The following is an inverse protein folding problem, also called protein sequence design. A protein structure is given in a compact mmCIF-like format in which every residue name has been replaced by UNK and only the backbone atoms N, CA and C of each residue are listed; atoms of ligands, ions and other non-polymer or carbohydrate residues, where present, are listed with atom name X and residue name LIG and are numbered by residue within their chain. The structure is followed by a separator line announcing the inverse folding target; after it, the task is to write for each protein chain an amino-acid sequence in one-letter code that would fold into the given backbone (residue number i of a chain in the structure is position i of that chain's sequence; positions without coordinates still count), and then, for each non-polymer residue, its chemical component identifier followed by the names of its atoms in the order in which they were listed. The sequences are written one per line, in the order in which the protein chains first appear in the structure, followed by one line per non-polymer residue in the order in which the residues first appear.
data_IF_200831565565
#
_entry.id   IF_200831565565
#
_cell.length_a   1.000
_cell.length_b   1.000
_cell.length_c   1.000
_cell.angle_alpha   90.00
_cell.angle_beta   90.00
_cell.angle_gamma   90.00
#
_symmetry.space_group_name_H-M   'P 1'
#
loop_
_entity.id
_entity.type
_entity.pdbx_description
1 polymer ?
#
# COMPACT_ATOMS: atom_id res chain seq x y z
N UNK A 1 35.62 72.30 31.87
CA UNK A 1 34.46 71.06 32.14
C UNK A 1 35.25 71.13 33.49
N UNK A 2 34.00 70.62 34.48
CA UNK A 2 34.47 70.38 36.11
C UNK A 2 34.86 68.95 36.31
N UNK A 3 36.00 68.80 36.68
CA UNK A 3 36.47 67.91 37.17
C UNK A 3 35.49 66.26 37.66
N UNK A 4 34.73 67.06 38.51
CA UNK A 4 33.69 66.30 38.82
C UNK A 4 32.64 65.82 37.91
N UNK A 5 32.51 66.41 36.43
CA UNK A 5 31.60 65.55 35.21
C UNK A 5 32.29 64.37 34.56
N UNK A 6 33.78 64.81 34.66
CA UNK A 6 34.96 63.76 33.92
C UNK A 6 34.91 62.28 35.36
N UNK A 7 34.78 62.38 36.35
CA UNK A 7 34.81 61.27 36.93
C UNK A 7 33.54 60.40 37.17
N UNK A 8 32.51 61.39 37.76
CA UNK A 8 31.24 60.94 36.99
C UNK A 8 30.89 59.91 35.87
N UNK A 9 31.65 60.70 34.45
CA UNK A 9 31.59 60.08 33.23
C UNK A 9 32.07 58.84 33.59
N UNK A 10 33.45 58.85 33.78
CA UNK A 10 34.28 57.22 33.93
C UNK A 10 33.70 56.49 34.81
N UNK A 11 33.46 56.87 36.26
CA UNK A 11 32.61 55.84 36.97
C UNK A 11 31.65 55.14 36.15
N UNK A 12 30.50 55.92 35.70
CA UNK A 12 29.60 55.10 34.45
C UNK A 12 29.70 54.56 33.96
N UNK A 13 31.10 54.82 33.31
CA UNK A 13 31.74 54.29 31.89
C UNK A 13 32.06 52.76 32.41
N UNK A 14 33.00 52.93 33.68
CA UNK A 14 33.66 51.61 34.10
C UNK A 14 32.11 50.68 35.20
N UNK A 15 31.01 51.62 35.15
CA UNK A 15 29.99 50.41 35.79
C UNK A 15 29.59 49.51 34.65
N UNK A 16 28.91 50.55 33.60
CA UNK A 16 28.58 49.99 32.21
C UNK A 16 30.23 49.03 31.81
N UNK A 17 30.65 49.16 31.81
CA UNK A 17 31.80 48.12 31.34
C UNK A 17 31.57 46.70 32.73
N UNK A 18 31.74 46.65 33.59
CA UNK A 18 31.73 45.74 34.31
C UNK A 18 30.18 44.90 33.98
N UNK A 19 29.03 45.60 33.57
CA UNK A 19 27.86 44.88 33.08
C UNK A 19 27.72 44.64 31.48
N UNK A 20 29.04 44.86 30.89
CA UNK A 20 28.95 44.16 29.45
C UNK A 20 29.18 42.66 29.56
N UNK A 21 28.40 41.63 30.16
CA UNK A 21 28.93 40.42 29.66
C UNK A 21 27.95 39.80 28.62
N UNK A 22 29.33 39.16 28.20
CA UNK A 22 29.10 38.51 26.70
C UNK A 22 28.11 36.83 27.12
N UNK A 23 27.33 36.28 26.56
CA UNK A 23 26.92 35.07 26.64
C UNK A 23 28.26 34.16 26.62
N UNK A 24 28.13 33.38 28.01
CA UNK A 24 29.06 32.02 27.58
C UNK A 24 28.81 31.20 26.41
N UNK A 25 30.03 30.99 25.53
CA UNK A 25 28.95 29.99 24.53
C UNK A 25 29.68 28.69 25.23
N UNK A 26 29.12 28.07 25.73
CA UNK A 26 29.27 26.45 26.39
C UNK A 26 29.26 25.17 25.56
N UNK A 27 29.65 25.89 24.15
CA UNK A 27 30.09 25.08 23.26
C UNK A 27 28.60 24.50 22.42
N UNK A 28 29.16 23.20 21.33
CA UNK A 28 28.29 22.26 20.61
C UNK A 28 28.01 21.43 21.95
N UNK A 29 26.52 20.83 22.59
CA UNK A 29 26.13 20.05 23.68
C UNK A 29 26.08 19.00 22.66
N UNK A 30 26.81 18.16 23.18
CA UNK A 30 26.60 16.51 22.84
C UNK A 30 25.13 16.19 22.81
N UNK A 31 24.91 15.89 21.56
CA UNK A 31 23.08 15.20 21.79
C UNK A 31 23.35 13.96 22.24
N UNK A 32 23.20 13.69 23.58
CA UNK A 32 22.98 12.44 24.28
C UNK A 32 21.80 11.71 23.69
N UNK A 33 22.26 9.93 23.18
CA UNK A 33 21.00 9.63 22.97
C UNK A 33 20.44 9.03 23.88
N UNK A 34 18.64 9.04 24.52
CA UNK A 34 17.80 8.22 25.23
C UNK A 34 18.30 7.10 25.34
N UNK A 35 18.13 6.52 24.18
CA UNK A 35 18.78 4.89 24.13
C UNK A 35 19.57 4.53 24.08
N UNK A 36 20.70 3.52 24.98
CA UNK A 36 21.70 3.14 24.80
C UNK A 36 21.97 2.50 23.22
N UNK A 37 23.00 2.05 22.51
CA UNK A 37 23.02 1.05 21.54
C UNK A 37 22.77 -0.07 21.59
N UNK A 38 22.86 -0.90 22.38
CA UNK A 38 22.21 -2.13 22.95
C UNK A 38 20.76 -2.25 22.94
N UNK A 39 19.88 -1.32 23.45
CA UNK A 39 18.21 -1.20 23.30
C UNK A 39 18.37 -0.97 21.67
N UNK A 40 18.87 0.13 20.79
CA UNK A 40 18.98 0.21 19.73
C UNK A 40 18.59 -1.08 18.66
N UNK A 41 19.86 -1.67 18.95
CA UNK A 41 20.07 -3.19 18.17
C UNK A 41 19.09 -4.14 18.60
N UNK A 42 18.69 -4.32 20.00
CA UNK A 42 17.42 -5.27 20.57
C UNK A 42 16.29 -4.89 19.86
N UNK A 43 15.73 -3.44 19.55
CA UNK A 43 14.28 -2.82 18.96
C UNK A 43 14.73 -3.35 17.22
N UNK A 44 15.65 -3.02 16.75
CA UNK A 44 15.63 -3.44 15.60
C UNK A 44 15.94 -4.37 15.17
N UNK A 45 16.66 -5.46 15.69
CA UNK A 45 16.49 -7.28 15.64
C UNK A 45 14.77 -7.39 16.00
N UNK A 46 14.50 -7.17 17.05
CA UNK A 46 13.07 -7.17 17.13
C UNK A 46 11.44 -7.48 16.16
N UNK A 47 12.56 -5.86 15.23
CA UNK A 47 11.19 -5.23 14.80
C UNK A 47 11.84 -6.24 13.12
N UNK A 48 13.36 -6.36 12.46
CA UNK A 48 13.39 -7.05 11.65
C UNK A 48 12.44 -8.77 11.77
N UNK A 49 12.72 -8.84 12.50
CA UNK A 49 12.04 -10.92 12.77
C UNK A 49 10.27 -10.39 13.26
N UNK A 50 9.76 -9.52 12.95
CA UNK A 50 8.30 -9.08 13.00
C UNK A 50 7.63 -9.23 11.69
N UNK A 51 6.78 -10.48 12.12
CA UNK A 51 5.89 -10.95 11.06
C UNK A 51 5.45 -9.77 10.01
N UNK A 52 5.41 -10.02 8.53
CA UNK A 52 5.04 -8.87 7.26
C UNK A 52 5.86 -7.39 7.49
N UNK A 53 7.07 -7.52 8.09
CA UNK A 53 7.04 -5.90 8.43
C UNK A 53 8.36 -5.42 7.14
N UNK A 54 7.86 -5.97 6.17
CA UNK A 54 8.36 -5.44 4.67
C UNK A 54 7.03 -6.64 3.55
N UNK A 55 6.55 -6.51 4.07
CA UNK A 55 4.95 -6.95 2.74
C UNK A 55 4.43 -5.72 2.68
N UNK A 56 4.09 -5.17 1.26
CA UNK A 56 2.94 -4.07 0.95
C UNK A 56 2.20 -4.73 0.69
N UNK A 57 0.91 -4.13 0.55
CA UNK A 57 -0.62 -4.83 -0.14
C UNK A 57 -0.47 -5.38 -0.78
N UNK A 58 0.62 -4.74 -2.07
CA UNK A 58 0.65 -5.59 -3.74
C UNK A 58 2.01 -6.88 -3.42
N UNK A 59 2.27 -7.02 -2.40
CA UNK A 59 3.47 -8.23 -2.23
C UNK A 59 2.49 -9.36 -1.73
N UNK A 60 1.48 -9.18 -1.33
CA UNK A 60 0.43 -10.48 -1.28
C UNK A 60 -0.01 -10.90 -2.54
N UNK A 61 -0.14 -12.23 -2.92
CA UNK A 61 -1.69 -12.46 -3.47
C UNK A 61 -2.58 -12.35 -3.14
N UNK A 62 -3.35 -11.54 -3.56
CA UNK A 62 -4.97 -10.88 -3.35
C UNK A 62 -5.47 -12.23 -3.28
N UNK A 63 -6.21 -12.62 -2.29
CA UNK A 63 -7.17 -13.82 -2.29
C UNK A 63 -7.76 -13.80 -3.38
N UNK A 64 -8.05 -14.65 -4.50
CA UNK A 64 -9.05 -14.51 -4.90
C UNK A 64 -10.27 -13.88 -4.76
N UNK A 65 -10.59 -13.40 -6.01
CA UNK A 65 -12.34 -12.88 -5.56
C UNK A 65 -13.01 -14.25 -5.38
N UNK A 66 -14.12 -14.34 -4.37
CA UNK A 66 -14.89 -14.98 -4.02
C UNK A 66 -16.03 -14.90 -5.26
N UNK A 67 -16.08 -16.28 -5.98
CA UNK A 67 -17.41 -16.08 -7.00
C UNK A 67 -18.39 -16.84 -6.32
N UNK A 68 -19.86 -15.96 -6.85
CA UNK A 68 -21.18 -15.88 -6.40
C UNK A 68 -21.27 -17.21 -6.72
N UNK A 69 -20.88 -17.71 -7.93
CA UNK A 69 -21.15 -19.19 -8.50
C UNK A 69 -20.36 -20.54 -8.34
N UNK A 70 -21.44 -21.42 -8.02
CA UNK A 70 -20.97 -22.54 -7.59
C UNK A 70 -19.86 -23.54 -9.04
N UNK A 71 -18.78 -23.88 -8.89
CA UNK A 71 -17.91 -24.44 -10.02
C UNK A 71 -18.72 -25.84 -10.44
N UNK A 72 -19.53 -26.40 -10.20
CA UNK A 72 -20.62 -27.80 -10.75
C UNK A 72 -21.28 -26.87 -11.59
N UNK A 73 -22.35 -26.04 -10.96
CA UNK A 73 -22.76 -24.97 -12.30
C UNK A 73 -22.12 -24.04 -13.29
N UNK A 74 -21.05 -23.56 -13.10
CA UNK A 74 -19.96 -23.22 -14.49
C UNK A 74 -19.98 -24.06 -15.36
N UNK A 75 -19.21 -25.44 -14.66
CA UNK A 75 -19.17 -26.69 -15.44
C UNK A 75 -20.55 -26.69 -16.19
N UNK A 76 -21.53 -27.32 -15.42
CA UNK A 76 -22.60 -27.98 -16.58
C UNK A 76 -22.83 -26.85 -17.22
N UNK A 77 -23.09 -25.28 -17.39
CA UNK A 77 -22.99 -24.30 -18.23
C UNK A 77 -22.17 -24.29 -19.56
N UNK A 78 -21.01 -24.29 -19.10
CA UNK A 78 -19.80 -24.69 -20.03
C UNK A 78 -19.84 -25.86 -20.60
N UNK A 79 -20.20 -27.11 -20.63
CA UNK A 79 -20.76 -28.03 -21.27
C UNK A 79 -22.27 -27.97 -22.14
N UNK A 80 -23.11 -27.23 -21.54
CA UNK A 80 -24.34 -26.91 -22.56
C UNK A 80 -23.64 -25.88 -23.33
N UNK A 81 -23.09 -25.04 -23.22
CA UNK A 81 -22.84 -24.04 -23.94
C UNK A 81 -21.86 -24.69 -25.40
N UNK A 82 -20.63 -25.16 -24.73
CA UNK A 82 -19.87 -26.66 -26.01
C UNK A 82 -20.34 -27.49 -26.38
N UNK A 83 -21.79 -28.06 -26.44
CA UNK A 83 -22.70 -28.38 -27.08
C UNK A 83 -24.06 -27.95 -27.74
N UNK A 84 -23.77 -26.58 -28.26
CA UNK A 84 -24.81 -25.93 -28.69
C UNK A 84 -24.67 -25.77 -30.13
N UNK A 85 -25.29 -26.30 -30.45
CA UNK A 85 -25.70 -26.97 -32.40
C UNK A 85 -25.01 -25.71 -32.96
N UNK A 86 -25.35 -24.46 -32.40
CA UNK A 86 -24.55 -23.15 -33.08
C UNK A 86 -23.43 -22.40 -32.75
N UNK A 87 -22.34 -23.42 -31.74
CA UNK A 87 -21.10 -23.23 -31.05
C UNK A 87 -20.47 -22.13 -31.86
N UNK A 88 -20.51 -22.35 -33.30
CA UNK A 88 -19.38 -22.09 -34.12
C UNK A 88 -19.79 -21.18 -35.13
N UNK A 89 -20.56 -20.98 -35.13
CA UNK A 89 -21.48 -20.28 -36.01
C UNK A 89 -22.27 -19.15 -35.86
N UNK A 90 -21.83 -18.33 -36.49
CA UNK A 90 -22.21 -16.40 -36.43
C UNK A 90 -23.70 -16.83 -36.93
N UNK A 91 -24.47 -15.80 -36.49
CA UNK A 91 -25.54 -15.73 -37.38
C UNK A 91 -25.91 -15.13 -38.82
N UNK A 92 -24.76 -14.81 -39.60
CA UNK A 92 -24.46 -14.20 -40.52
C UNK A 92 -24.15 -15.99 -41.62
N UNK A 93 -23.90 -17.03 -40.65
CA UNK A 93 -23.94 -18.16 -41.13
C UNK A 93 -24.85 -18.75 -42.27
N UNK A 94 -26.30 -18.05 -41.57
CA UNK A 94 -27.98 -18.64 -41.84
C UNK A 94 -28.20 -17.63 -42.78
N UNK A 95 -28.80 -18.00 -43.83
CA UNK A 95 -30.20 -17.38 -45.17
C UNK A 95 -30.53 -16.24 -43.97
N UNK A 96 -30.63 -14.64 -44.78
CA UNK A 96 -30.99 -13.81 -44.45
C UNK A 96 -30.66 -13.29 -43.04
N UNK A 97 -29.53 -13.87 -42.34
CA UNK A 97 -28.81 -13.80 -41.10
C UNK A 97 -29.85 -14.10 -40.29
N UNK A 98 -31.06 -15.54 -40.51
CA UNK A 98 -31.79 -15.96 -39.78
C UNK A 98 -31.68 -17.12 -39.34
N UNK A 99 -31.60 -16.98 -37.63
CA UNK A 99 -30.82 -18.64 -37.14
C UNK A 99 -32.41 -20.06 -37.18
N UNK A 100 -32.46 -20.71 -37.74
CA UNK A 100 -33.91 -21.97 -37.95
C UNK A 100 -33.82 -21.76 -36.35
N UNK A 101 -35.08 -22.23 -36.46
CA UNK A 101 -35.65 -23.11 -35.18
C UNK A 101 -35.42 -24.65 -34.70
N UNK A 102 -34.72 -25.12 -35.31
CA UNK A 102 -33.75 -26.06 -35.15
C UNK A 102 -32.40 -25.93 -34.10
N UNK A 103 -31.80 -24.85 -34.56
CA UNK A 103 -30.78 -24.76 -33.48
C UNK A 103 -30.95 -23.63 -32.16
N UNK A 104 -31.79 -23.25 -31.94
CA UNK A 104 -32.46 -22.67 -30.70
C UNK A 104 -33.06 -23.59 -30.10
N UNK A 105 -33.55 -24.88 -30.05
CA UNK A 105 -34.19 -25.99 -29.62
C UNK A 105 -33.11 -26.54 -28.67
N UNK A 106 -33.15 -27.03 -27.51
CA UNK A 106 -32.21 -28.09 -27.03
C UNK A 106 -32.55 -29.68 -27.37
N UNK A 107 -31.91 -29.98 -28.16
CA UNK A 107 -31.60 -31.84 -28.57
C UNK A 107 -32.31 -32.97 -27.36
N UNK A 108 -33.27 -33.76 -27.44
CA UNK A 108 -32.70 -34.71 -26.66
C UNK A 108 -32.22 -35.46 -26.49
N UNK A 109 -31.42 -35.59 -25.57
CA UNK A 109 -30.14 -36.63 -25.45
C UNK A 109 -30.54 -38.17 -26.14
N UNK A 110 -30.46 -38.56 -27.04
CA UNK A 110 -30.87 -39.92 -27.28
C UNK A 110 -29.67 -40.74 -26.56
N UNK A 111 -30.00 -41.11 -25.59
CA UNK A 111 -29.47 -41.98 -24.77
C UNK A 111 -29.05 -43.01 -25.52
N UNK A 112 -27.40 -43.42 -26.06
CA UNK A 112 -27.38 -44.53 -26.90
C UNK A 112 -27.91 -45.66 -26.41
N UNK A 113 -28.98 -46.49 -27.15
CA UNK A 113 -28.98 -47.76 -26.85
C UNK A 113 -27.74 -48.43 -27.12
N UNK A 114 -27.14 -48.89 -25.75
CA UNK A 114 -26.42 -50.25 -25.86
C UNK A 114 -26.66 -51.27 -25.76
N UNK A 115 -26.32 -52.21 -26.59
CA UNK A 115 -26.84 -53.46 -27.29
C UNK A 115 -25.25 -54.30 -25.93
#
# INVERSE_FOLDING_TARGET
MKTSKIIAAAALSLLAAAGAHAETYEGVHQVVSANSRADVLAQAFATAHAANQNVTNGSRVLASPASSVDRATVRAEAVATAHAPNQNLDRKAFVNSVVPEQFTRARPVTQQAGL
#
